data_IF_132171964851
#
_entry.id   IF_132171964851
#
_cell.length_a   1.000
_cell.length_b   1.000
_cell.length_c   1.000
_cell.angle_alpha   90.00
_cell.angle_beta   90.00
_cell.angle_gamma   90.00
#
_symmetry.space_group_name_H-M   'P 1'
#
loop_
_entity.id
_entity.type
_entity.pdbx_description
1 polymer ?
#
# COMPACT_ATOMS: atom_id res chain seq x y z
N UNK A 1 44.10 1.32 -23.08
CA UNK A 1 42.40 2.42 -22.47
C UNK A 1 41.44 1.37 -22.49
N UNK A 2 41.44 1.40 -20.91
CA UNK A 2 40.32 0.50 -20.15
C UNK A 2 39.37 1.33 -20.00
N UNK A 3 38.29 1.18 -20.65
CA UNK A 3 37.38 1.61 -20.84
C UNK A 3 36.38 0.46 -19.20
N UNK A 4 35.78 1.57 -18.29
CA UNK A 4 35.30 0.67 -16.99
C UNK A 4 33.72 1.30 -17.44
N UNK A 5 32.98 0.48 -17.75
CA UNK A 5 31.51 0.72 -17.93
C UNK A 5 30.78 0.74 -16.63
N UNK A 6 30.75 1.80 -16.11
CA UNK A 6 29.70 1.84 -14.46
C UNK A 6 28.42 1.35 -14.76
N UNK A 7 28.16 0.47 -14.41
CA UNK A 7 26.65 0.37 -14.60
C UNK A 7 25.99 0.52 -13.38
N UNK A 8 25.18 1.83 -13.44
CA UNK A 8 24.36 2.21 -12.26
C UNK A 8 23.22 1.38 -12.34
N UNK A 9 23.28 1.22 -10.94
CA UNK A 9 22.29 0.11 -10.12
C UNK A 9 21.02 1.05 -10.10
N UNK A 10 20.19 1.12 -11.19
CA UNK A 10 18.64 1.41 -11.43
C UNK A 10 17.56 0.95 -10.47
N UNK A 11 18.28 0.18 -9.70
CA UNK A 11 16.81 -1.17 -9.52
C UNK A 11 16.45 -0.58 -8.11
N UNK A 12 16.88 0.22 -7.63
CA UNK A 12 16.33 0.64 -5.91
C UNK A 12 15.05 1.57 -6.11
N UNK A 13 15.10 2.50 -7.42
CA UNK A 13 14.05 3.41 -7.42
C UNK A 13 12.32 2.41 -7.99
N UNK A 14 12.50 1.69 -8.75
CA UNK A 14 12.11 0.52 -9.58
C UNK A 14 10.92 -0.07 -8.38
N UNK A 15 11.22 -0.08 -7.14
CA UNK A 15 10.51 -1.04 -6.17
C UNK A 15 9.85 -0.25 -4.92
N UNK A 16 10.18 0.98 -4.99
CA UNK A 16 9.74 1.83 -3.71
C UNK A 16 8.14 2.83 -4.60
N UNK A 17 7.02 2.17 -3.79
CA UNK A 17 6.01 2.40 -3.62
C UNK A 17 5.89 4.04 -3.26
N UNK A 18 5.32 5.14 -4.27
CA UNK A 18 4.81 6.11 -4.02
C UNK A 18 4.32 6.69 -2.75
N UNK A 19 4.27 7.74 -1.64
CA UNK A 19 3.76 7.98 -0.80
C UNK A 19 2.59 8.95 -1.22
N UNK A 20 1.74 8.80 -2.31
CA UNK A 20 0.58 9.31 -3.12
C UNK A 20 -0.44 8.04 -3.39
N UNK A 21 -1.44 8.78 -3.43
CA UNK A 21 -2.64 7.90 -3.95
C UNK A 21 -2.30 7.73 -5.89
N UNK A 22 -2.97 6.80 -6.13
CA UNK A 22 -2.84 6.31 -7.44
C UNK A 22 -3.63 6.85 -8.58
N UNK A 23 -2.95 7.16 -9.52
CA UNK A 23 -4.05 7.85 -10.54
C UNK A 23 -5.46 7.58 -11.13
N UNK A 24 -5.26 6.31 -11.03
CA UNK A 24 -6.28 5.99 -11.22
C UNK A 24 -7.28 5.86 -10.10
N UNK A 25 -7.12 6.06 -8.92
CA UNK A 25 -7.72 5.34 -8.01
C UNK A 25 -9.09 6.67 -7.69
N UNK A 26 -9.16 7.68 -8.68
CA UNK A 26 -10.23 8.08 -8.78
C UNK A 26 -11.05 8.63 -7.42
N UNK A 27 -10.77 8.72 -6.27
CA UNK A 27 -11.39 8.80 -4.99
C UNK A 27 -12.38 9.96 -4.86
N UNK A 28 -13.51 9.00 -5.19
CA UNK A 28 -14.71 10.23 -4.67
C UNK A 28 -15.59 9.51 -3.30
N UNK A 29 -15.28 10.81 -2.55
CA UNK A 29 -15.95 10.64 -1.03
C UNK A 29 -17.56 10.65 -1.30
N UNK A 30 -18.68 10.17 -0.84
CA UNK A 30 -19.64 10.02 -0.66
C UNK A 30 -19.85 11.12 0.33
N UNK A 31 -20.74 12.23 1.12
CA UNK A 31 -20.99 13.11 1.98
C UNK A 31 -21.51 12.26 2.95
N UNK A 32 -22.57 11.50 2.77
CA UNK A 32 -23.34 10.59 3.22
C UNK A 32 -22.34 9.93 4.46
N UNK A 33 -21.76 9.64 3.77
CA UNK A 33 -20.83 8.61 4.33
C UNK A 33 -19.19 9.00 4.72
N UNK A 34 -18.91 10.26 4.84
CA UNK A 34 -18.09 10.71 4.99
C UNK A 34 -17.81 10.47 6.74
N UNK A 35 -16.19 9.85 6.92
CA UNK A 35 -16.30 9.87 8.65
C UNK A 35 -15.28 10.76 9.21
N UNK A 36 -15.92 11.09 10.19
CA UNK A 36 -15.24 12.49 10.49
C UNK A 36 -13.62 12.22 10.92
N UNK A 37 -12.85 13.37 10.45
CA UNK A 37 -11.61 13.46 10.99
C UNK A 37 -11.17 13.71 12.14
N UNK A 38 -10.59 12.95 13.25
CA UNK A 38 -10.08 13.28 14.81
C UNK A 38 -8.63 13.37 14.54
N UNK A 39 -8.13 14.79 13.90
CA UNK A 39 -6.49 14.59 13.75
C UNK A 39 -6.30 15.38 15.84
N UNK A 40 -5.47 15.05 15.76
CA UNK A 40 -4.42 15.07 17.47
C UNK A 40 -5.74 14.39 18.54
N UNK A 41 -6.24 13.78 18.39
CA UNK A 41 -7.59 13.27 19.45
C UNK A 41 -6.30 12.31 20.82
N UNK A 42 -7.33 12.66 21.74
CA UNK A 42 -6.97 12.33 23.28
C UNK A 42 -7.67 10.65 22.95
N UNK A 43 -6.71 9.81 24.24
CA UNK A 43 -8.07 8.63 24.19
C UNK A 43 -8.85 8.78 24.91
N UNK A 44 -9.38 10.14 25.91
CA UNK A 44 -10.17 10.03 26.73
C UNK A 44 -11.16 11.20 25.82
N UNK A 45 -10.96 11.93 24.65
CA UNK A 45 -11.91 12.25 23.75
C UNK A 45 -12.49 11.33 23.06
N UNK A 46 -11.41 10.19 22.09
CA UNK A 46 -11.70 9.20 21.67
C UNK A 46 -13.06 8.23 22.34
N UNK A 47 -12.61 7.94 23.04
CA UNK A 47 -13.62 7.16 24.13
C UNK A 47 -14.76 7.86 24.11
N UNK A 48 -15.15 9.12 24.47
CA UNK A 48 -16.47 9.83 24.75
C UNK A 48 -17.02 10.36 23.30
N UNK A 49 -16.23 10.43 22.61
CA UNK A 49 -16.68 11.02 20.78
C UNK A 49 -17.24 10.02 20.17
N UNK A 50 -16.29 8.87 20.16
CA UNK A 50 -16.59 7.76 18.84
C UNK A 50 -16.30 6.05 19.66
N UNK A 51 -15.54 6.00 20.85
CA UNK A 51 -16.11 4.36 21.19
C UNK A 51 -17.20 4.21 21.84
N UNK A 52 -17.38 4.91 22.67
CA UNK A 52 -18.48 4.67 23.67
C UNK A 52 -20.07 4.75 23.21
N UNK A 53 -19.87 5.81 21.50
CA UNK A 53 -20.97 6.24 21.13
C UNK A 53 -21.28 4.95 19.84
N UNK A 54 -20.27 4.22 19.83
CA UNK A 54 -20.19 3.18 18.03
C UNK A 54 -19.99 3.76 17.15
N UNK A 55 -19.33 5.13 17.08
CA UNK A 55 -19.08 6.07 15.86
C UNK A 55 -18.11 6.10 15.16
N UNK A 56 -18.05 5.70 14.09
CA UNK A 56 -16.46 5.54 13.13
C UNK A 56 -16.16 6.86 12.96
N UNK A 57 -14.64 6.76 13.16
CA UNK A 57 -14.17 7.99 12.72
C UNK A 57 -12.81 7.79 12.32
N UNK A 58 -12.18 8.57 10.89
CA UNK A 58 -10.47 8.52 10.89
C UNK A 58 -10.00 9.47 11.97
N UNK A 59 -9.27 8.36 12.43
CA UNK A 59 -7.88 8.59 13.18
C UNK A 59 -6.88 9.41 12.31
N UNK A 60 -6.08 10.80 12.87
CA UNK A 60 -5.37 11.47 11.95
C UNK A 60 -4.15 10.73 11.74
N UNK A 61 -3.01 11.19 11.66
CA UNK A 61 -1.43 10.87 11.27
C UNK A 61 -0.92 10.22 12.80
N UNK A 62 -1.85 9.59 13.49
CA UNK A 62 -1.02 9.03 14.82
C UNK A 62 0.23 8.14 14.48
N UNK A 63 0.29 7.06 12.84
CA UNK A 63 1.43 6.79 13.10
C UNK A 63 2.57 7.32 12.03
N UNK A 64 2.61 8.54 12.03
CA UNK A 64 3.38 9.50 10.96
C UNK A 64 4.58 9.61 11.47
N UNK A 65 5.11 8.86 12.33
CA UNK A 65 6.84 9.04 12.93
C UNK A 65 6.80 7.54 12.66
N UNK A 66 5.72 6.07 12.55
CA UNK A 66 6.27 4.88 12.52
C UNK A 66 7.55 4.43 11.80
N UNK A 67 8.34 3.42 11.50
CA UNK A 67 9.10 3.49 11.11
C UNK A 67 8.80 2.92 9.65
N UNK A 68 7.49 1.99 9.90
CA UNK A 68 7.02 1.48 8.74
C UNK A 68 6.40 2.36 7.83
N UNK A 69 5.91 3.55 8.04
CA UNK A 69 5.72 4.24 6.77
C UNK A 69 7.12 4.56 5.38
N UNK A 70 8.39 4.57 5.84
CA UNK A 70 9.45 4.38 5.45
C UNK A 70 9.51 3.14 4.51
N UNK A 71 9.99 2.26 5.69
CA UNK A 71 10.33 0.88 5.19
C UNK A 71 9.41 -0.43 4.41
N UNK A 72 8.23 0.09 4.38
CA UNK A 72 7.12 -0.93 4.27
C UNK A 72 6.86 -0.48 2.73
N UNK A 73 6.97 0.93 2.32
CA UNK A 73 7.17 1.50 1.05
C UNK A 73 7.91 0.72 0.17
N UNK A 74 9.21 0.20 0.98
CA UNK A 74 10.71 -0.39 -0.45
C UNK A 74 10.02 -1.71 -0.51
N UNK A 75 9.20 -2.57 -1.50
CA UNK A 75 9.39 -3.92 -1.81
C UNK A 75 10.68 -4.85 -1.89
N UNK A 76 11.75 -4.14 -2.40
CA UNK A 76 12.92 -5.21 -2.19
C UNK A 76 13.50 -5.16 -0.19
N UNK A 77 13.29 -4.10 0.58
CA UNK A 77 13.22 -4.35 1.67
C UNK A 77 12.27 -5.16 1.89
N UNK A 78 10.94 -5.31 1.90
CA UNK A 78 10.26 -6.50 2.33
C UNK A 78 10.39 -8.04 1.52
N UNK A 79 10.88 -8.16 0.40
CA UNK A 79 11.81 -9.59 -0.06
C UNK A 79 12.87 -9.74 0.66
N UNK A 80 13.85 -8.57 0.87
CA UNK A 80 14.92 -9.42 2.05
C UNK A 80 14.74 -10.08 3.35
N UNK A 81 13.71 -9.10 3.82
CA UNK A 81 13.47 -9.54 5.39
C UNK A 81 12.60 -10.35 5.72
N UNK A 82 11.37 -10.25 4.67
CA UNK A 82 10.27 -11.07 5.02
C UNK A 82 9.68 -12.45 3.91
N UNK A 83 10.01 -12.25 2.53
CA UNK A 83 10.21 -12.80 1.26
C UNK A 83 9.83 -14.20 1.73
N UNK A 84 10.73 -14.98 2.34
CA UNK A 84 10.17 -16.20 2.82
C UNK A 84 9.41 -16.45 3.06
N UNK A 85 8.39 -16.20 3.83
CA UNK A 85 7.38 -16.70 4.46
C UNK A 85 6.26 -16.63 3.42
N UNK A 86 5.67 -17.97 3.41
CA UNK A 86 4.45 -18.08 2.99
C UNK A 86 2.99 -17.12 3.33
N UNK A 87 2.38 -16.35 2.91
CA UNK A 87 1.18 -15.71 3.02
C UNK A 87 -0.13 -16.08 2.17
N UNK A 88 -0.97 -15.72 2.77
CA UNK A 88 -2.17 -16.45 2.29
C UNK A 88 -2.78 -15.15 0.90
N UNK A 89 -3.46 -15.75 -0.12
CA UNK A 89 -3.71 -14.75 -1.10
C UNK A 89 -4.98 -15.14 -1.57
N UNK A 90 -6.05 -13.95 -1.29
CA UNK A 90 -7.96 -14.02 -1.72
C UNK A 90 -7.63 -13.59 -3.19
N UNK A 91 -8.20 -14.59 -3.98
CA UNK A 91 -8.43 -14.39 -5.49
C UNK A 91 -9.61 -14.65 -5.98
N UNK A 92 -10.19 -13.62 -6.65
CA UNK A 92 -11.67 -13.45 -6.76
C UNK A 92 -12.68 -12.36 -5.95
N UNK A 93 -13.55 -11.87 -5.81
CA UNK A 93 -14.47 -11.05 -5.13
C UNK A 93 -14.95 -12.12 -4.29
N UNK A 94 -14.96 -11.67 -2.64
CA UNK A 94 -15.55 -12.15 -1.47
C UNK A 94 -16.94 -12.60 -1.67
N UNK A 95 -17.53 -11.93 -2.39
CA UNK A 95 -19.25 -12.10 -2.54
C UNK A 95 -19.54 -13.41 -3.76
N UNK A 96 -18.68 -13.83 -4.66
CA UNK A 96 -19.00 -14.82 -5.50
C UNK A 96 -18.10 -16.42 -5.17
N UNK A 97 -18.93 -16.62 -4.30
CA UNK A 97 -18.59 -17.96 -3.49
C UNK A 97 -18.17 -19.06 -4.68
N UNK A 98 -18.36 -19.21 -5.65
CA UNK A 98 -17.91 -19.92 -6.97
C UNK A 98 -16.62 -19.90 -7.59
N UNK A 99 -16.15 -18.41 -7.49
CA UNK A 99 -14.53 -17.93 -7.89
C UNK A 99 -13.45 -17.61 -6.54
N UNK A 100 -14.18 -17.23 -5.63
CA UNK A 100 -13.65 -17.16 -4.58
C UNK A 100 -12.46 -18.66 -4.01
N UNK A 101 -11.43 -18.02 -4.06
CA UNK A 101 -10.49 -19.03 -3.32
C UNK A 101 -9.22 -18.43 -2.46
N UNK A 102 -8.51 -18.99 -2.04
CA UNK A 102 -7.61 -19.15 -1.15
C UNK A 102 -6.11 -20.11 -1.66
N UNK A 103 -5.17 -19.38 -1.81
CA UNK A 103 -4.09 -19.94 -2.43
C UNK A 103 -2.82 -19.74 -1.75
N UNK A 104 -1.60 -20.18 -1.32
CA UNK A 104 -0.43 -19.85 -0.73
C UNK A 104 1.05 -19.61 -1.70
N UNK A 105 1.69 -18.16 -1.06
CA UNK A 105 2.96 -18.56 -2.16
C UNK A 105 3.67 -18.05 -1.35
N UNK A 106 5.29 -17.51 -1.56
CA UNK A 106 6.11 -17.02 -0.64
C UNK A 106 5.42 -15.38 -1.21
N UNK A 107 5.88 -14.75 0.02
CA UNK A 107 5.75 -13.30 -0.28
C UNK A 107 7.03 -12.74 -1.29
N UNK A 108 7.93 -12.99 -1.19
CA UNK A 108 8.83 -12.59 -2.52
C UNK A 108 7.68 -12.68 -4.04
N UNK A 109 7.71 -13.89 -4.17
CA UNK A 109 6.84 -14.73 -4.77
C UNK A 109 5.18 -13.71 -5.53
N UNK A 110 4.91 -13.14 -4.21
CA UNK A 110 3.62 -12.91 -4.72
C UNK A 110 4.20 -10.94 -4.82
N UNK A 111 5.53 -10.55 -4.99
CA UNK A 111 5.95 -9.10 -4.53
C UNK A 111 6.45 -8.95 -5.82
N UNK A 112 7.06 -10.16 -6.38
CA UNK A 112 7.24 -10.44 -7.88
C UNK A 112 6.28 -10.63 -9.12
N UNK A 113 5.24 -11.16 -8.88
CA UNK A 113 4.16 -11.58 -10.11
C UNK A 113 3.05 -10.61 -9.96
N UNK A 114 2.96 -9.73 -8.93
CA UNK A 114 1.65 -8.96 -8.89
C UNK A 114 2.23 -7.62 -8.35
N UNK A 115 2.79 -7.38 -7.14
CA UNK A 115 3.09 -6.03 -6.60
C UNK A 115 3.81 -4.89 -7.48
N UNK A 116 5.05 -5.47 -8.28
CA UNK A 116 5.87 -4.74 -8.72
C UNK A 116 5.29 -4.53 -10.31
N UNK A 117 4.37 -5.89 -11.02
CA UNK A 117 4.06 -5.30 -12.01
C UNK A 117 2.83 -4.17 -12.21
N UNK A 118 2.07 -4.57 -11.26
CA UNK A 118 1.11 -3.28 -10.70
C UNK A 118 1.58 -1.74 -10.36
N UNK A 119 2.42 -2.00 -9.85
CA UNK A 119 3.35 -0.76 -9.50
C UNK A 119 4.09 -0.37 -10.76
N UNK A 120 4.52 -0.37 -11.62
CA UNK A 120 5.16 -0.74 -13.06
C UNK A 120 3.82 0.10 -13.87
N UNK A 121 2.75 -1.03 -13.64
CA UNK A 121 1.22 0.00 -14.58
C UNK A 121 1.37 0.92 -14.36
N UNK A 122 1.06 1.69 -13.15
CA UNK A 122 0.46 2.67 -12.24
C UNK A 122 1.22 3.68 -12.79
N UNK A 123 2.94 3.66 -12.73
CA UNK A 123 3.66 4.71 -13.10
C UNK A 123 3.72 4.76 -14.56
N UNK A 124 3.41 4.05 -15.24
CA UNK A 124 3.21 3.92 -17.12
C UNK A 124 1.82 5.01 -17.13
N UNK A 125 0.94 4.18 -16.27
CA UNK A 125 -0.35 5.09 -16.41
C UNK A 125 -0.64 6.53 -16.03
N UNK A 126 0.56 6.95 -15.11
CA UNK A 126 0.94 8.22 -14.67
C UNK A 126 1.56 9.19 -15.49
N UNK A 127 2.40 8.55 -16.33
CA UNK A 127 2.93 9.46 -17.39
C UNK A 127 2.35 9.57 -18.61
N UNK A 128 1.80 8.55 -18.59
CA UNK A 128 0.24 8.71 -20.19
C UNK A 128 -0.52 10.12 -19.74
N UNK A 129 -1.12 10.10 -18.28
CA UNK A 129 -2.48 11.46 -17.99
C UNK A 129 -1.42 12.58 -18.04
N UNK A 130 -0.21 12.85 -17.87
CA UNK A 130 0.05 13.95 -17.93
C UNK A 130 0.50 15.18 -18.91
N UNK A 131 -0.58 14.58 -20.12
CA UNK A 131 -0.36 15.69 -20.79
C UNK A 131 -1.93 16.57 -21.78
#
# INVERSE_FOLDING_TARGET
ATSTTTTTTTTGAAALIPNALPVRAAVKIDPAHALERADGITPKEFKRRFFNADKPCALGAIGAAWPAIEKWRNLEWFKATHGHRNVPLEIGAYDDAKRWREETMPLSRFIDEYLLPGLGEERAAAAAGGG
#
